data_IF_589799601662
#
_entry.id   IF_589799601662
#
_cell.length_a   1.000
_cell.length_b   1.000
_cell.length_c   1.000
_cell.angle_alpha   90.00
_cell.angle_beta   90.00
_cell.angle_gamma   90.00
#
_symmetry.space_group_name_H-M   'P 1'
#
loop_
_entity.id
_entity.type
_entity.pdbx_description
1 polymer ?
#
# COMPACT_ATOMS: atom_id res chain seq x y z
N UNK A 1 -20.87 -32.83 50.48
CA UNK A 1 -19.94 -33.20 49.47
C UNK A 1 -20.68 -32.70 48.04
N UNK A 2 -22.32 -33.10 47.57
CA UNK A 2 -22.51 -31.93 46.57
C UNK A 2 -22.69 -30.63 46.22
N UNK A 3 -22.35 -29.99 47.10
CA UNK A 3 -22.80 -28.33 47.27
C UNK A 3 -21.41 -27.64 46.68
N UNK A 4 -20.32 -28.28 47.10
CA UNK A 4 -19.13 -27.77 46.74
C UNK A 4 -18.40 -28.09 45.18
N UNK A 5 -19.00 -29.68 44.86
CA UNK A 5 -18.56 -29.88 43.08
C UNK A 5 -19.76 -29.04 42.16
N UNK A 6 -20.77 -28.65 43.11
CA UNK A 6 -21.63 -27.81 42.03
C UNK A 6 -21.68 -26.45 42.10
N UNK A 7 -20.71 -25.63 43.19
CA UNK A 7 -19.72 -24.29 43.12
C UNK A 7 -18.61 -24.45 43.04
N UNK A 8 -17.81 -25.43 42.56
CA UNK A 8 -16.44 -25.72 41.10
C UNK A 8 -17.27 -25.81 39.86
N UNK A 9 -18.06 -26.31 39.51
CA UNK A 9 -18.97 -25.85 38.23
C UNK A 9 -18.65 -25.01 37.37
N UNK A 10 -19.95 -24.40 38.68
CA UNK A 10 -20.41 -22.96 38.35
C UNK A 10 -19.26 -21.63 37.98
N UNK A 11 -18.50 -22.03 39.20
CA UNK A 11 -17.17 -21.07 38.97
C UNK A 11 -15.67 -21.33 37.50
N UNK A 12 -15.83 -22.64 37.18
CA UNK A 12 -15.32 -22.90 36.12
C UNK A 12 -16.43 -22.87 34.82
N UNK A 13 -17.72 -22.92 34.74
CA UNK A 13 -18.14 -22.33 33.76
C UNK A 13 -17.87 -20.37 33.20
N UNK A 14 -18.25 -20.14 34.61
CA UNK A 14 -17.80 -18.32 34.51
C UNK A 14 -16.39 -17.77 34.42
N UNK A 15 -15.97 -18.50 34.94
CA UNK A 15 -13.82 -18.12 34.05
C UNK A 15 -13.32 -18.84 33.00
N UNK A 16 -14.63 -19.80 32.57
CA UNK A 16 -14.45 -20.34 30.86
C UNK A 16 -15.07 -18.80 29.70
N UNK A 17 -16.11 -18.74 29.98
CA UNK A 17 -16.60 -17.86 29.77
C UNK A 17 -16.15 -16.02 29.80
N UNK A 18 -15.45 -15.90 31.09
CA UNK A 18 -15.16 -14.72 30.82
C UNK A 18 -13.10 -14.81 30.09
N UNK A 19 -12.63 -15.94 29.98
CA UNK A 19 -11.68 -15.96 29.00
C UNK A 19 -11.97 -15.73 27.46
N UNK A 20 -13.26 -16.94 27.30
CA UNK A 20 -13.96 -16.60 26.10
C UNK A 20 -13.96 -15.18 25.48
N UNK A 21 -14.74 -13.98 26.26
CA UNK A 21 -14.91 -12.62 26.27
C UNK A 21 -13.50 -12.00 26.25
N UNK A 22 -12.47 -12.52 26.77
CA UNK A 22 -11.61 -11.85 26.48
C UNK A 22 -10.40 -12.40 25.76
N UNK A 23 -10.87 -13.21 25.11
CA UNK A 23 -10.23 -13.73 23.34
C UNK A 23 -10.04 -12.66 22.23
N UNK A 24 -9.13 -12.64 21.84
CA UNK A 24 -8.66 -11.54 20.47
C UNK A 24 -9.70 -12.04 19.40
N UNK A 25 -10.30 -12.88 19.36
CA UNK A 25 -11.07 -13.72 18.23
C UNK A 25 -12.05 -12.74 18.22
N UNK A 26 -12.86 -12.46 19.63
CA UNK A 26 -14.36 -12.15 19.99
C UNK A 26 -14.21 -10.85 19.66
N UNK A 27 -13.42 -10.29 19.76
CA UNK A 27 -12.81 -8.33 19.29
C UNK A 27 -12.44 -7.98 17.60
N UNK A 28 -11.91 -9.70 17.21
CA UNK A 28 -11.97 -9.39 15.79
C UNK A 28 -13.31 -9.93 15.26
N UNK A 29 -14.15 -10.49 15.49
CA UNK A 29 -15.25 -10.55 15.01
C UNK A 29 -16.57 -9.35 15.14
N UNK A 30 -16.17 -8.87 16.70
CA UNK A 30 -16.94 -7.44 16.87
C UNK A 30 -16.40 -6.48 15.91
N UNK A 31 -15.37 -6.03 15.33
CA UNK A 31 -14.73 -5.40 14.67
C UNK A 31 -15.03 -5.90 12.98
N UNK A 32 -15.37 -6.42 12.59
CA UNK A 32 -15.57 -7.43 10.98
C UNK A 32 -17.40 -7.14 11.31
N UNK A 33 -18.05 -7.47 12.26
CA UNK A 33 -19.57 -7.36 12.27
C UNK A 33 -19.80 -5.26 12.17
N UNK A 34 -18.67 -4.76 13.22
CA UNK A 34 -19.19 -3.25 13.04
C UNK A 34 -18.50 -2.49 11.72
N UNK A 35 -17.86 -3.70 10.62
CA UNK A 35 -17.21 -2.76 9.51
C UNK A 35 -18.38 -2.15 8.96
N UNK A 36 -19.58 -2.95 8.47
CA UNK A 36 -20.23 -2.21 7.08
C UNK A 36 -21.10 -1.25 7.41
N UNK A 37 -21.57 -1.15 8.72
CA UNK A 37 -22.18 -0.07 9.72
C UNK A 37 -21.25 1.26 9.77
N UNK A 38 -19.99 0.98 10.21
CA UNK A 38 -18.96 2.27 10.47
C UNK A 38 -18.25 2.37 9.00
N UNK A 39 -17.86 1.29 8.25
CA UNK A 39 -17.13 1.85 6.82
C UNK A 39 -17.93 3.01 5.99
N UNK A 40 -19.11 3.04 6.11
CA UNK A 40 -19.92 3.95 5.16
C UNK A 40 -19.90 4.82 5.81
N UNK A 41 -20.15 5.74 7.05
CA UNK A 41 -19.85 6.79 7.76
C UNK A 41 -18.34 7.65 7.26
N UNK A 42 -17.57 6.30 7.97
CA UNK A 42 -15.93 6.71 7.73
C UNK A 42 -15.37 6.24 6.63
N UNK A 43 -16.13 6.27 5.32
CA UNK A 43 -15.51 6.71 3.81
C UNK A 43 -15.82 7.90 3.32
N UNK A 44 -16.93 8.65 3.79
CA UNK A 44 -17.16 9.80 3.32
C UNK A 44 -16.50 10.81 3.21
N UNK A 45 -15.63 10.52 4.26
CA UNK A 45 -14.42 11.71 4.26
C UNK A 45 -13.49 11.26 3.26
N UNK A 46 -13.41 10.18 2.73
CA UNK A 46 -12.58 9.96 1.14
C UNK A 46 -12.53 10.22 0.50
N UNK A 47 -13.82 11.03 0.15
CA UNK A 47 -14.34 11.16 -1.07
C UNK A 47 -13.22 12.17 -1.31
N UNK A 48 -12.83 12.01 -2.80
CA UNK A 48 -12.10 13.27 -3.41
C UNK A 48 -13.26 13.63 -4.48
N UNK A 49 -13.42 14.87 -4.28
CA UNK A 49 -14.50 15.58 -5.32
C UNK A 49 -14.29 16.80 -5.43
N UNK A 50 -14.35 17.68 -6.68
CA UNK A 50 -14.50 19.16 -6.45
C UNK A 50 -15.35 19.75 -5.70
N UNK A 51 -16.30 19.51 -5.25
CA UNK A 51 -17.12 19.91 -4.22
C UNK A 51 -16.92 19.91 -2.39
N UNK A 52 -16.03 19.12 -2.11
CA UNK A 52 -15.91 18.61 -1.21
C UNK A 52 -14.02 19.09 -1.06
N UNK A 53 -13.30 18.94 -1.89
CA UNK A 53 -11.54 19.22 -1.72
C UNK A 53 -11.24 19.74 -2.16
N UNK A 54 -12.00 20.95 -3.51
CA UNK A 54 -11.38 21.45 -5.18
C UNK A 54 -10.93 20.75 -5.70
N UNK A 55 -10.80 19.70 -5.75
CA UNK A 55 -9.85 18.69 -6.57
C UNK A 55 -10.55 18.59 -8.02
N UNK A 56 -9.32 18.72 -9.03
CA UNK A 56 -10.40 18.17 -10.44
C UNK A 56 -10.01 17.20 -10.38
N UNK A 57 -11.07 16.01 -10.36
CA UNK A 57 -11.73 14.38 -11.38
C UNK A 57 -11.37 14.70 -12.25
N UNK A 58 -11.57 15.55 -12.98
CA UNK A 58 -11.47 15.84 -14.48
C UNK A 58 -10.19 15.40 -15.23
N UNK A 59 -9.39 16.20 -14.68
CA UNK A 59 -7.65 16.53 -15.39
C UNK A 59 -7.29 17.11 -15.90
N UNK A 60 -8.88 18.41 -16.68
CA UNK A 60 -8.75 18.94 -17.58
C UNK A 60 -7.82 20.28 -17.59
N UNK A 61 -7.49 20.75 -16.52
CA UNK A 61 -6.34 21.83 -16.27
C UNK A 61 -4.84 21.05 -16.39
N UNK A 62 -4.61 19.87 -16.29
CA UNK A 62 -3.11 19.28 -16.09
C UNK A 62 -2.79 18.94 -18.07
N UNK A 63 -1.92 19.63 -18.26
CA UNK A 63 -1.64 19.33 -19.39
C UNK A 63 -0.19 18.41 -19.02
N UNK A 64 -0.25 17.51 -20.24
CA UNK A 64 0.73 16.11 -20.12
C UNK A 64 1.94 16.69 -19.71
N UNK A 65 2.53 17.58 -19.71
CA UNK A 65 4.15 17.95 -19.54
C UNK A 65 3.83 18.98 -18.14
N UNK A 66 2.84 18.86 -17.57
CA UNK A 66 2.66 19.55 -16.12
C UNK A 66 3.19 19.28 -15.38
N UNK A 67 4.39 20.54 -14.93
CA UNK A 67 5.54 20.64 -13.93
C UNK A 67 5.16 21.50 -13.01
N UNK A 68 5.60 21.12 -11.61
CA UNK A 68 5.46 21.98 -10.49
C UNK A 68 7.12 22.99 -10.36
N UNK A 69 7.94 22.19 -11.27
CA UNK A 69 9.41 22.84 -11.20
C UNK A 69 9.23 24.19 -11.49
N UNK A 70 8.82 24.76 -12.00
CA UNK A 70 8.68 26.11 -12.90
C UNK A 70 7.97 27.39 -11.75
N UNK A 71 7.35 26.91 -10.70
CA UNK A 71 6.73 27.51 -9.94
C UNK A 71 7.40 27.82 -8.85
N UNK A 72 8.95 27.10 -8.39
CA UNK A 72 9.55 26.82 -7.28
C UNK A 72 8.90 26.41 -6.31
N UNK A 73 7.58 25.43 -6.57
CA UNK A 73 7.47 24.60 -5.15
C UNK A 73 7.97 23.36 -4.82
N UNK A 74 8.44 22.99 -4.47
CA UNK A 74 8.78 21.63 -4.02
C UNK A 74 8.26 20.57 -3.77
N UNK A 75 8.20 19.41 -5.10
CA UNK A 75 7.27 18.47 -4.89
C UNK A 75 7.40 17.97 -3.57
N UNK A 76 6.34 16.96 -2.78
CA UNK A 76 6.32 15.93 -2.04
C UNK A 76 6.82 15.04 -1.77
N UNK A 77 6.82 14.66 -3.28
CA UNK A 77 7.15 13.17 -4.16
C UNK A 77 8.47 13.74 -4.39
N UNK A 78 9.41 12.56 -4.24
CA UNK A 78 10.89 12.68 -4.64
C UNK A 78 10.59 12.06 -6.15
N UNK A 79 11.82 12.65 -6.69
CA UNK A 79 11.67 12.28 -8.57
C UNK A 79 12.61 10.84 -8.75
N UNK A 80 11.69 9.91 -8.28
CA UNK A 80 12.20 8.53 -8.37
C UNK A 80 11.22 7.28 -8.67
N UNK A 81 11.38 6.51 -9.99
CA UNK A 81 10.50 5.46 -10.38
C UNK A 81 11.27 4.32 -9.94
N UNK A 82 10.63 3.46 -9.30
CA UNK A 82 10.84 2.19 -9.29
C UNK A 82 9.77 0.96 -9.44
N UNK A 83 10.81 0.77 -10.80
CA UNK A 83 10.03 -0.67 -11.33
C UNK A 83 10.43 -2.23 -10.67
N UNK A 84 9.64 -2.80 -10.58
CA UNK A 84 10.04 -4.28 -9.99
C UNK A 84 9.81 -4.99 -10.89
N UNK A 85 10.79 -6.47 -10.88
CA UNK A 85 10.56 -7.41 -11.36
C UNK A 85 11.33 -8.58 -11.23
N UNK A 86 10.59 -9.23 -10.11
CA UNK A 86 10.73 -10.57 -9.85
C UNK A 86 10.59 -11.64 -10.49
N UNK A 87 11.35 -12.31 -10.20
CA UNK A 87 11.14 -14.27 -11.14
C UNK A 87 12.33 -14.21 -12.41
N UNK A 88 12.43 -15.24 -12.87
CA UNK A 88 13.34 -15.76 -14.26
C UNK A 88 12.57 -15.58 -15.43
N UNK A 89 11.34 -15.46 -15.24
CA UNK A 89 10.74 -15.43 -16.68
C UNK A 89 10.77 -13.47 -17.46
N UNK A 90 11.31 -13.54 -18.71
CA UNK A 90 11.47 -12.48 -19.31
C UNK A 90 9.73 -11.55 -18.94
N UNK A 91 9.81 -10.41 -19.03
CA UNK A 91 8.21 -9.68 -18.81
C UNK A 91 7.99 -9.65 -20.48
N UNK A 92 6.42 -9.99 -20.07
CA UNK A 92 6.03 -9.37 -21.62
C UNK A 92 6.41 -8.36 -22.69
N UNK A 93 6.40 -8.41 -23.99
CA UNK A 93 7.32 -7.47 -24.86
C UNK A 93 6.13 -5.82 -24.30
N UNK A 94 4.58 -5.50 -24.34
CA UNK A 94 4.19 -5.16 -24.13
C UNK A 94 4.26 -3.93 -22.61
N UNK A 95 4.87 -4.59 -21.37
CA UNK A 95 5.30 -3.82 -20.28
C UNK A 95 6.54 -3.59 -20.60
N UNK A 96 7.10 -4.13 -21.64
CA UNK A 96 8.87 -3.38 -21.94
C UNK A 96 8.20 -2.16 -22.33
N UNK A 97 7.67 -2.09 -23.51
CA UNK A 97 7.12 -0.75 -24.42
C UNK A 97 6.26 0.09 -23.07
N UNK A 98 5.47 -0.18 -22.47
CA UNK A 98 5.08 0.66 -21.33
C UNK A 98 6.06 1.36 -20.51
N UNK A 99 7.11 0.47 -19.99
CA UNK A 99 8.47 1.20 -19.38
C UNK A 99 8.82 1.66 -20.07
N UNK A 100 9.05 1.59 -21.19
CA UNK A 100 10.12 3.04 -22.27
C UNK A 100 9.20 4.09 -22.72
N UNK A 101 7.95 3.87 -22.79
CA UNK A 101 7.38 5.45 -22.74
C UNK A 101 7.14 6.18 -21.60
N UNK A 102 7.31 5.31 -20.46
CA UNK A 102 6.86 5.67 -19.12
C UNK A 102 8.76 6.48 -18.96
N UNK A 103 9.38 5.93 -19.02
CA UNK A 103 10.64 6.53 -18.94
C UNK A 103 11.17 7.63 -19.67
N UNK A 104 10.65 7.64 -21.16
CA UNK A 104 11.18 9.17 -22.10
C UNK A 104 10.12 9.96 -21.23
N UNK A 105 9.17 9.77 -20.64
CA UNK A 105 8.48 10.91 -20.20
C UNK A 105 9.02 11.39 -18.82
N UNK A 106 9.59 10.51 -18.18
CA UNK A 106 10.16 11.20 -16.78
C UNK A 106 11.72 11.17 -17.42
N UNK A 107 12.35 11.59 -18.25
CA UNK A 107 14.02 12.08 -18.54
C UNK A 107 14.48 12.78 -17.28
N UNK A 108 13.76 13.44 -16.66
CA UNK A 108 14.29 13.94 -15.11
C UNK A 108 14.68 12.89 -13.95
N UNK A 109 13.85 11.92 -13.78
CA UNK A 109 13.34 10.87 -12.99
C UNK A 109 14.80 10.16 -12.70
N UNK A 110 14.68 9.70 -11.56
CA UNK A 110 16.06 8.61 -10.98
C UNK A 110 15.18 7.24 -11.70
N UNK A 111 15.55 6.73 -12.60
CA UNK A 111 14.90 5.46 -12.65
C UNK A 111 15.74 4.18 -11.67
N UNK A 112 14.60 3.10 -11.20
CA UNK A 112 15.27 2.42 -10.47
C UNK A 112 14.59 1.10 -10.88
N UNK A 113 15.45 -0.03 -11.04
CA UNK A 113 14.77 -1.48 -11.69
C UNK A 113 14.80 -2.66 -10.11
N UNK A 114 14.03 -2.80 -9.51
CA UNK A 114 14.15 -4.04 -8.72
C UNK A 114 13.93 -5.58 -9.41
N UNK A 115 15.36 -6.62 -9.19
CA UNK A 115 15.42 -7.76 -9.72
C UNK A 115 15.48 -8.72 -8.21
N UNK A 116 15.69 -10.27 -8.30
CA UNK A 116 15.51 -10.38 -7.71
C UNK A 116 16.87 -10.59 -6.63
N UNK A 117 17.87 -10.14 -7.07
CA UNK A 117 19.44 -9.80 -6.42
C UNK A 117 19.21 -8.46 -5.06
N UNK A 118 18.78 -7.76 -6.27
CA UNK A 118 19.03 -6.55 -5.61
C UNK A 118 17.70 -6.24 -4.55
N UNK A 119 16.66 -6.68 -4.51
CA UNK A 119 15.51 -6.87 -3.80
C UNK A 119 15.63 -7.37 -2.92
N UNK A 120 16.22 -8.94 -2.72
CA UNK A 120 16.84 -9.77 -1.68
C UNK A 120 17.71 -8.67 -0.45
N UNK A 121 18.81 -8.72 -1.26
CA UNK A 121 19.68 -7.67 -0.71
C UNK A 121 19.11 -6.57 -0.14
N UNK A 122 18.53 -5.78 -0.49
CA UNK A 122 17.84 -4.38 0.16
C UNK A 122 16.77 -5.25 1.12
N UNK A 123 15.96 -5.92 1.49
CA UNK A 123 14.97 -6.58 2.20
C UNK A 123 15.68 -6.91 3.31
N UNK A 124 17.02 -7.51 3.53
CA UNK A 124 18.10 -8.28 4.13
C UNK A 124 18.25 -7.34 4.88
N UNK A 125 18.72 -6.29 4.45
CA UNK A 125 19.45 -4.98 5.13
C UNK A 125 18.87 -4.03 5.59
N UNK A 126 17.95 -3.41 4.90
CA UNK A 126 17.18 -2.23 5.57
C UNK A 126 15.80 -3.37 6.49
N UNK A 127 15.48 -4.22 6.46
CA UNK A 127 14.13 -5.17 7.04
C UNK A 127 14.30 -6.25 7.81
N UNK A 128 15.66 -6.73 8.24
CA UNK A 128 15.98 -7.98 9.06
C UNK A 128 14.78 -8.61 9.67
N UNK A 129 13.85 -7.97 10.36
CA UNK A 129 12.83 -8.46 11.02
C UNK A 129 11.43 -8.63 10.11
N UNK A 130 11.23 -8.61 8.64
CA UNK A 130 10.87 -8.66 7.65
C UNK A 130 10.70 -9.77 7.13
N UNK A 131 12.51 -9.86 6.59
CA UNK A 131 13.24 -11.03 5.90
C UNK A 131 12.29 -12.34 5.53
N UNK A 132 12.45 -12.82 6.83
CA UNK A 132 11.91 -14.37 7.09
C UNK A 132 10.30 -14.48 6.28
N UNK A 133 9.79 -13.67 6.94
CA UNK A 133 8.52 -13.92 6.47
C UNK A 133 8.17 -13.60 4.60
N UNK A 134 9.28 -12.56 4.29
CA UNK A 134 9.28 -12.22 3.22
C UNK A 134 9.73 -13.43 1.92
N UNK A 135 10.74 -13.94 2.22
CA UNK A 135 11.29 -14.95 1.78
C UNK A 135 10.40 -16.44 1.74
N UNK A 136 9.60 -16.56 2.82
CA UNK A 136 8.50 -17.32 2.92
C UNK A 136 7.12 -17.67 1.91
N UNK A 137 6.97 -16.06 1.42
CA UNK A 137 5.95 -16.19 0.53
C UNK A 137 5.99 -17.03 -1.04
N UNK A 138 4.90 -17.78 -0.82
CA UNK A 138 5.20 -18.84 -1.82
C UNK A 138 4.88 -18.38 -3.33
N UNK A 139 4.54 -17.00 -3.61
CA UNK A 139 4.10 -16.31 -5.10
C UNK A 139 4.88 -15.21 -5.14
N UNK A 140 4.95 -14.84 -5.92
CA UNK A 140 6.09 -14.00 -6.31
C UNK A 140 5.39 -12.27 -6.18
N UNK A 141 4.16 -12.33 -6.80
CA UNK A 141 3.27 -11.67 -6.23
C UNK A 141 3.27 -10.82 -5.29
N UNK A 142 3.28 -11.80 -3.88
CA UNK A 142 3.01 -11.36 -2.28
C UNK A 142 4.49 -11.06 -2.39
N UNK A 143 6.05 -11.28 -2.78
CA UNK A 143 6.84 -10.67 -2.43
C UNK A 143 7.17 -8.82 -3.44
N UNK A 144 6.81 -9.33 -4.96
CA UNK A 144 6.29 -7.49 -5.14
C UNK A 144 5.65 -6.86 -4.16
N UNK A 145 4.61 -7.00 -3.55
CA UNK A 145 3.21 -6.45 -3.16
C UNK A 145 3.89 -6.10 -1.80
N UNK A 146 5.03 -6.79 -0.63
CA UNK A 146 5.72 -6.17 0.00
C UNK A 146 6.52 -5.33 -0.05
N UNK A 147 7.51 -5.39 -1.19
CA UNK A 147 8.41 -5.01 -1.49
C UNK A 147 8.20 -3.27 -2.19
N UNK A 148 6.99 -3.22 -2.11
CA UNK A 148 6.82 -1.78 -2.54
C UNK A 148 6.28 -1.08 -1.65
N UNK A 149 5.64 -1.47 -0.56
CA UNK A 149 5.96 -0.70 0.50
C UNK A 149 7.23 -0.51 1.72
N UNK A 150 8.05 -1.24 1.36
CA UNK A 150 9.25 -1.07 1.45
C UNK A 150 10.12 -0.11 0.67
N UNK A 151 10.44 -0.08 -0.46
CA UNK A 151 10.69 0.94 -1.24
C UNK A 151 10.52 2.24 -0.85
N UNK A 152 8.75 2.37 -1.16
CA UNK A 152 7.81 3.39 -0.81
C UNK A 152 8.35 4.24 0.50
N UNK A 153 8.50 3.39 1.76
CA UNK A 153 8.72 3.91 3.34
C UNK A 153 10.25 4.36 3.56
N UNK A 154 11.25 3.33 2.23
CA UNK A 154 12.48 3.71 2.27
C UNK A 154 13.02 5.32 1.79
N UNK A 155 12.62 5.11 0.10
CA UNK A 155 13.25 5.88 -0.88
C UNK A 155 11.70 6.83 -1.06
N UNK A 156 11.16 6.80 -0.55
CA UNK A 156 9.50 7.05 -1.94
C UNK A 156 9.28 7.50 -2.67
N UNK A 157 8.85 8.41 -3.77
CA UNK A 157 9.04 8.19 -5.16
C UNK A 157 7.84 7.54 -5.32
N UNK A 158 7.28 6.73 -6.63
CA UNK A 158 6.70 6.37 -7.27
C UNK A 158 6.77 5.02 -7.25
N UNK A 159 6.30 4.14 -7.33
CA UNK A 159 6.53 2.30 -8.01
C UNK A 159 5.68 2.15 -8.90
N UNK A 160 5.86 2.17 -10.08
CA UNK A 160 5.26 1.97 -11.50
C UNK A 160 5.25 0.69 -12.14
N UNK A 161 4.04 0.04 -11.69
CA UNK A 161 3.69 -1.44 -12.26
C UNK A 161 2.92 -1.68 -13.97
N UNK A 162 3.78 -2.56 -14.64
CA UNK A 162 3.17 -3.04 -15.66
C UNK A 162 1.60 -2.59 -16.53
N UNK A 163 0.85 -3.09 -15.72
CA UNK A 163 -0.57 -2.69 -15.13
C UNK A 163 -1.32 -1.63 -15.48
N UNK A 164 -0.68 -0.84 -14.89
CA UNK A 164 -0.71 0.89 -14.51
C UNK A 164 -0.21 1.63 -15.87
N UNK A 165 -0.98 1.25 -16.76
CA UNK A 165 -1.19 2.17 -18.31
C UNK A 165 -1.46 3.61 -17.68
N UNK A 166 -0.44 4.40 -18.29
CA UNK A 166 -0.42 6.07 -18.29
C UNK A 166 -1.48 6.86 -17.31
N UNK A 167 -2.99 6.70 -17.02
CA UNK A 167 -3.35 7.52 -16.15
C UNK A 167 -3.21 7.32 -14.59
N UNK A 168 -2.66 6.61 -14.36
CA UNK A 168 -2.48 6.18 -12.53
C UNK A 168 -1.77 6.55 -12.19
N UNK A 169 -0.20 7.07 -13.20
CA UNK A 169 1.14 7.54 -12.53
C UNK A 169 0.55 9.27 -12.52
N UNK A 170 -0.09 9.49 -13.62
CA UNK A 170 -0.59 10.77 -13.56
C UNK A 170 -1.87 11.49 -11.98
N UNK A 171 -2.33 10.28 -11.65
CA UNK A 171 -2.98 10.90 -10.14
C UNK A 171 -2.22 10.59 -9.08
N UNK A 172 -0.80 9.42 -9.10
CA UNK A 172 0.05 9.77 -8.06
C UNK A 172 1.04 10.85 -7.85
N UNK A 173 1.16 11.58 -9.07
CA UNK A 173 2.18 12.88 -8.84
C UNK A 173 1.29 13.93 -8.19
N UNK A 174 0.21 13.92 -8.50
CA UNK A 174 -0.57 15.19 -8.40
C UNK A 174 -1.28 15.26 -6.81
N UNK A 175 -2.17 14.23 -6.17
CA UNK A 175 -3.16 13.83 -5.30
C UNK A 175 -2.30 14.47 -4.06
N UNK A 176 -1.03 14.49 -3.56
CA UNK A 176 -0.23 15.21 -2.49
C UNK A 176 -0.44 16.97 -2.50
N UNK A 177 -0.59 17.45 -3.48
CA UNK A 177 -0.05 18.80 -3.65
C UNK A 177 -1.81 19.52 -3.10
N UNK A 178 -2.69 18.67 -2.60
CA UNK A 178 -3.97 19.87 -2.06
C UNK A 178 -4.70 19.30 -0.88
N UNK A 179 -3.97 18.21 -0.37
CA UNK A 179 -5.05 16.99 0.66
C UNK A 179 -4.51 18.19 1.57
N UNK A 180 -4.30 19.19 2.27
CA UNK A 180 -4.27 20.09 3.50
C UNK A 180 -4.09 21.62 2.94
N UNK A 181 -5.15 23.03 3.75
CA UNK A 181 -5.15 23.74 3.26
C UNK A 181 -4.05 24.83 3.43
#
# INVERSE_FOLDING_TARGET
MICNRARLIVVGTLALTLLWLSSSSLLRLYYLLRLPFVWKASSADAIISQQHDDFDVTFADYDANYSTYATGIRPYIPRRIHHIHLGSSSPPKNWLDARAECLKHHEFWEAHLWTDENADSFVRDNYPHLYEMWTRYPFNVQRVDALRYMILQKYGGIVSMPLLVAPAIKLFTMTIHRCHP
#
